data_IF_203943492415
#
_entry.id   IF_203943492415
#
_cell.length_a   1.000
_cell.length_b   1.000
_cell.length_c   1.000
_cell.angle_alpha   90.00
_cell.angle_beta   90.00
_cell.angle_gamma   90.00
#
_symmetry.space_group_name_H-M   'P 1'
#
loop_
_entity.id
_entity.type
_entity.pdbx_description
1 polymer ?
#
# COMPACT_ATOMS: atom_id res chain seq x y z
N UNK A 1 -8.69 9.05 -8.38
CA UNK A 1 -8.57 10.04 -7.60
C UNK A 1 -8.82 10.38 -6.07
N UNK A 2 -8.07 11.28 -5.23
CA UNK A 2 -7.86 11.10 -4.10
C UNK A 2 -8.52 12.47 -3.11
N UNK A 3 -9.63 12.74 -2.69
CA UNK A 3 -9.89 13.90 -2.27
C UNK A 3 -10.23 14.07 -0.66
N UNK A 4 -9.54 14.70 0.32
CA UNK A 4 -9.70 15.09 1.87
C UNK A 4 -10.36 16.68 1.48
N UNK A 5 -11.61 16.66 2.66
CA UNK A 5 -12.14 17.93 2.53
C UNK A 5 -12.40 18.25 3.72
N UNK A 6 -11.71 19.31 4.23
CA UNK A 6 -11.85 20.19 5.72
C UNK A 6 -11.14 18.45 6.86
N UNK A 7 -10.47 18.21 6.67
CA UNK A 7 -10.51 16.56 7.44
C UNK A 7 -9.24 16.80 8.85
N UNK A 8 -9.87 16.31 9.97
CA UNK A 8 -9.48 16.31 10.78
C UNK A 8 -9.17 15.48 11.63
N UNK A 9 -8.32 14.91 12.96
CA UNK A 9 -8.09 13.41 13.36
C UNK A 9 -7.32 14.21 14.45
N UNK A 10 -8.31 13.64 15.90
CA UNK A 10 -8.11 13.75 17.42
C UNK A 10 -8.04 12.62 17.76
N UNK A 11 -6.86 12.68 18.36
CA UNK A 11 -6.79 10.71 19.09
C UNK A 11 -7.64 11.09 20.66
N UNK A 12 -7.77 10.30 20.95
CA UNK A 12 -8.43 9.95 22.48
C UNK A 12 -7.71 10.94 23.66
N UNK A 13 -6.42 11.20 23.31
CA UNK A 13 -5.06 11.61 24.26
C UNK A 13 -5.08 12.93 24.06
N UNK A 14 -6.17 13.58 22.85
CA UNK A 14 -5.99 14.74 22.24
C UNK A 14 -5.04 15.72 21.63
N UNK A 15 -4.22 14.40 21.39
CA UNK A 15 -2.86 14.71 20.30
C UNK A 15 -3.85 14.78 18.66
N UNK A 16 -3.65 16.01 18.24
CA UNK A 16 -3.99 16.52 16.85
C UNK A 16 -3.71 16.49 15.67
N UNK A 17 -3.69 15.18 15.36
CA UNK A 17 -2.92 14.36 14.32
C UNK A 17 -2.90 15.09 13.08
N UNK A 18 -4.11 15.28 12.36
CA UNK A 18 -4.33 16.68 11.27
C UNK A 18 -5.12 17.34 11.93
N UNK A 19 -5.28 18.43 11.09
CA UNK A 19 -5.95 19.72 11.66
C UNK A 19 -6.41 20.70 10.02
N UNK A 20 -8.10 20.45 9.70
CA UNK A 20 -8.31 21.29 8.68
C UNK A 20 -7.36 20.53 7.55
N UNK A 21 -7.13 19.51 6.80
CA UNK A 21 -6.67 19.10 6.22
C UNK A 21 -7.39 18.96 4.08
N UNK A 22 -6.95 19.94 3.47
CA UNK A 22 -7.85 19.82 2.35
C UNK A 22 -6.67 19.65 1.33
N UNK A 23 -6.99 18.28 0.31
CA UNK A 23 -6.24 18.32 -0.82
C UNK A 23 -6.77 16.86 -1.82
N UNK A 24 -6.65 17.40 -2.67
CA UNK A 24 -6.71 16.57 -4.05
C UNK A 24 -6.23 16.20 -4.92
N UNK A 25 -6.09 14.70 -5.23
CA UNK A 25 -5.12 14.25 -5.56
C UNK A 25 -5.96 13.36 -6.80
N UNK A 26 -5.38 13.95 -8.47
CA UNK A 26 -5.93 13.82 -9.64
C UNK A 26 -5.32 11.90 -9.89
N UNK A 27 -6.01 11.61 -10.65
CA UNK A 27 -5.98 10.38 -11.62
C UNK A 27 -4.77 10.19 -11.99
N UNK A 28 -3.75 9.40 -12.32
CA UNK A 28 -2.03 9.47 -12.56
C UNK A 28 -1.09 10.44 -12.13
N UNK A 29 -1.46 11.28 -10.53
CA UNK A 29 -0.90 12.03 -9.96
C UNK A 29 0.11 11.20 -9.27
N UNK A 30 1.21 11.85 -9.32
CA UNK A 30 2.56 10.81 -8.31
C UNK A 30 3.04 11.87 -7.09
N UNK A 31 2.55 11.37 -5.92
CA UNK A 31 2.84 12.69 -5.39
C UNK A 31 3.08 12.09 -3.98
N UNK A 32 4.36 13.03 -3.26
CA UNK A 32 5.16 12.66 -2.19
C UNK A 32 4.70 13.56 -1.38
N UNK A 33 3.99 12.56 0.24
CA UNK A 33 3.81 13.06 1.29
C UNK A 33 4.89 13.17 2.21
N UNK A 34 5.47 14.77 2.40
CA UNK A 34 6.79 15.12 3.16
C UNK A 34 6.41 15.79 4.21
N UNK A 35 7.23 15.64 5.51
CA UNK A 35 6.96 16.40 6.89
C UNK A 35 8.31 15.53 7.66
N UNK A 36 8.29 16.30 8.64
CA UNK A 36 9.26 15.66 9.94
C UNK A 36 8.53 14.68 10.53
N UNK A 37 9.13 13.59 11.41
CA UNK A 37 8.26 12.39 12.45
C UNK A 37 7.46 12.84 13.17
N UNK A 38 5.82 12.48 13.07
CA UNK A 38 5.10 12.68 14.52
C UNK A 38 3.68 13.38 13.17
N UNK A 39 4.54 14.35 11.93
CA UNK A 39 3.53 15.21 11.27
C UNK A 39 2.13 14.45 10.82
N UNK A 40 2.05 13.39 11.13
CA UNK A 40 0.38 12.80 10.83
C UNK A 40 0.73 12.45 9.39
N UNK A 41 1.91 12.16 8.65
CA UNK A 41 1.78 11.12 7.28
C UNK A 41 1.19 9.43 7.74
N UNK A 42 1.60 9.00 8.54
CA UNK A 42 0.54 7.49 9.25
C UNK A 42 -0.63 7.57 9.25
N UNK A 43 -1.37 8.68 9.81
CA UNK A 43 -2.40 9.09 10.48
C UNK A 43 -3.03 9.20 8.87
N UNK A 44 -2.12 10.01 7.82
CA UNK A 44 -3.20 10.17 6.97
C UNK A 44 -3.42 8.85 5.92
N UNK A 45 -2.33 8.05 5.97
CA UNK A 45 -2.07 6.63 5.10
C UNK A 45 -3.13 5.34 5.82
N UNK A 46 -3.41 5.91 7.12
CA UNK A 46 -4.34 4.93 7.62
C UNK A 46 -5.43 5.17 7.57
N UNK A 47 -6.15 6.83 7.56
CA UNK A 47 -7.59 7.01 7.26
C UNK A 47 -7.75 5.90 5.54
N UNK A 48 -7.16 6.60 4.53
CA UNK A 48 -7.13 6.12 3.59
C UNK A 48 -7.12 4.56 2.96
N UNK A 49 -6.35 3.46 4.26
CA UNK A 49 -6.54 2.38 4.43
C UNK A 49 -8.37 2.12 4.99
N UNK A 50 -8.35 3.31 6.02
CA UNK A 50 -9.81 2.41 6.54
C UNK A 50 -9.40 2.09 7.85
N UNK A 51 -8.42 2.18 8.28
CA UNK A 51 -8.33 1.90 9.52
C UNK A 51 -8.80 2.55 10.55
N UNK A 52 -8.83 3.56 10.61
CA UNK A 52 -9.01 4.67 10.90
C UNK A 52 -9.96 5.96 10.66
N UNK A 53 -11.14 6.65 10.95
CA UNK A 53 -11.73 7.27 11.10
C UNK A 53 -11.51 8.80 11.21
N UNK A 54 -11.49 9.86 10.28
CA UNK A 54 -11.13 11.54 10.79
C UNK A 54 -11.99 11.31 12.08
N UNK A 55 -12.49 12.59 12.47
CA UNK A 55 -12.83 12.96 13.62
C UNK A 55 -13.59 14.27 13.06
N UNK A 56 -13.30 15.42 11.58
CA UNK A 56 -14.10 15.71 10.98
C UNK A 56 -13.65 15.59 9.49
N UNK A 57 -14.77 16.41 8.70
CA UNK A 57 -13.99 15.83 7.54
C UNK A 57 -14.60 14.30 6.86
N UNK A 58 -14.29 15.07 5.39
CA UNK A 58 -14.70 13.57 4.75
C UNK A 58 -13.96 13.28 4.17
N UNK A 59 -13.29 11.83 3.29
CA UNK A 59 -12.38 11.50 2.22
C UNK A 59 -13.11 10.80 1.26
N UNK A 60 -13.12 11.00 -0.18
CA UNK A 60 -13.14 10.07 -0.83
C UNK A 60 -12.24 9.69 -2.18
N UNK A 61 -12.33 8.08 -2.31
CA UNK A 61 -11.16 7.60 -3.01
C UNK A 61 -11.94 6.79 -4.13
N UNK A 62 -11.32 7.35 -5.07
CA UNK A 62 -12.23 6.39 -6.27
C UNK A 62 -13.48 6.28 -6.32
N UNK A 63 -14.52 7.97 -6.46
CA UNK A 63 -15.42 8.27 -6.74
C UNK A 63 -16.65 7.72 -5.28
N UNK A 64 -15.47 7.06 -4.24
CA UNK A 64 -16.40 6.57 -2.99
C UNK A 64 -16.08 7.42 -1.65
N UNK A 65 -16.74 7.82 -1.14
CA UNK A 65 -17.03 8.19 0.38
C UNK A 65 -16.78 7.36 1.26
N UNK A 66 -15.54 7.41 2.22
CA UNK A 66 -14.84 6.80 3.08
C UNK A 66 -16.04 6.53 4.06
N UNK A 67 -16.40 7.58 4.49
CA UNK A 67 -17.57 7.14 5.72
C UNK A 67 -18.84 6.23 4.96
N UNK A 68 -19.43 6.33 3.50
CA UNK A 68 -20.29 5.44 3.05
C UNK A 68 -19.71 3.74 3.71
N UNK A 69 -18.49 3.14 3.53
CA UNK A 69 -18.26 1.83 3.69
C UNK A 69 -18.25 1.08 4.62
N UNK A 70 -19.37 0.06 4.33
CA UNK A 70 -19.73 -0.25 5.93
C UNK A 70 -18.66 -1.50 6.08
N UNK A 71 -18.91 -1.83 7.35
CA UNK A 71 -17.55 -2.64 8.15
C UNK A 71 -17.02 -3.83 7.22
N UNK A 72 -18.20 -4.67 6.53
CA UNK A 72 -18.24 -5.95 5.59
C UNK A 72 -17.56 -5.64 4.01
N UNK A 73 -17.71 -4.18 3.65
CA UNK A 73 -17.32 -3.89 2.62
C UNK A 73 -15.65 -2.81 2.39
N UNK A 74 -15.20 -3.18 3.68
CA UNK A 74 -13.75 -2.58 3.83
C UNK A 74 -12.47 -3.62 3.31
N UNK A 75 -12.54 -5.25 3.71
CA UNK A 75 -11.80 -5.85 2.63
C UNK A 75 -11.91 -5.67 1.35
N UNK A 76 -13.15 -6.17 0.64
CA UNK A 76 -13.45 -5.07 -1.12
C UNK A 76 -12.62 -4.35 -1.46
N UNK A 77 -12.88 -2.97 -0.40
CA UNK A 77 -12.14 -1.29 -0.54
C UNK A 77 -10.55 -1.76 -0.91
N UNK A 78 -10.29 -2.43 0.03
CA UNK A 78 -8.37 -2.36 0.09
C UNK A 78 -8.28 -3.59 -0.69
N UNK A 79 -8.73 -4.41 -1.55
CA UNK A 79 -8.23 -4.71 -2.78
C UNK A 79 -7.76 -3.95 -4.03
N UNK A 80 -8.43 -3.26 -3.76
CA UNK A 80 -8.15 -1.49 -4.78
C UNK A 80 -6.89 -0.78 -4.45
N UNK A 81 -6.44 -1.00 -3.46
CA UNK A 81 -5.22 -0.86 -3.05
C UNK A 81 -3.64 -1.39 -2.58
N UNK A 82 -2.81 -1.18 -3.34
CA UNK A 82 -1.34 -1.51 -3.11
C UNK A 82 -0.69 -1.11 -2.08
N UNK A 83 -0.44 -1.74 -1.09
CA UNK A 83 0.40 -0.85 -0.26
C UNK A 83 1.85 -1.59 -0.05
N UNK A 84 3.24 -0.95 0.25
CA UNK A 84 4.04 -0.78 -0.03
C UNK A 84 4.47 -0.40 1.32
N UNK A 85 4.86 -1.68 2.57
CA UNK A 85 5.25 -1.27 3.80
C UNK A 85 6.82 -1.19 4.16
N UNK A 86 7.08 -0.14 4.62
CA UNK A 86 8.76 -0.27 5.48
C UNK A 86 9.22 -1.43 5.86
N UNK A 87 8.38 -2.26 6.32
CA UNK A 87 8.96 -3.69 6.81
C UNK A 87 8.84 -4.42 6.24
N UNK A 88 8.24 -4.46 4.78
CA UNK A 88 8.28 -4.99 3.67
C UNK A 88 7.21 -6.26 3.66
N UNK A 89 6.77 -6.57 5.17
CA UNK A 89 5.65 -7.55 5.48
C UNK A 89 5.32 -8.77 4.45
N UNK A 90 6.61 -9.01 4.06
CA UNK A 90 6.72 -10.94 3.37
C UNK A 90 6.41 -11.72 4.17
N UNK A 91 6.03 -13.05 3.64
CA UNK A 91 5.56 -13.86 4.71
C UNK A 91 6.45 -14.77 4.16
N UNK A 92 7.26 -15.04 5.15
CA UNK A 92 9.08 -15.72 5.69
C UNK A 92 8.55 -17.38 4.98
N UNK A 93 7.42 -17.73 4.97
CA UNK A 93 7.17 -19.67 4.85
C UNK A 93 6.78 -19.51 3.61
N UNK A 94 7.04 -18.29 2.54
CA UNK A 94 6.91 -18.50 1.25
C UNK A 94 7.58 -17.64 0.60
N UNK A 95 7.54 -18.64 -0.74
CA UNK A 95 8.75 -17.96 -1.22
C UNK A 95 8.20 -16.88 -2.42
N UNK A 96 8.96 -15.98 -2.95
CA UNK A 96 9.03 -14.78 -4.10
C UNK A 96 7.95 -14.79 -4.67
N UNK A 97 7.46 -16.29 -5.18
CA UNK A 97 5.79 -16.06 -6.33
C UNK A 97 5.00 -16.57 -5.55
N UNK A 98 4.93 -17.25 -4.28
CA UNK A 98 4.14 -17.39 -3.20
C UNK A 98 3.86 -16.31 -2.61
N UNK A 99 4.30 -15.71 -2.47
CA UNK A 99 4.25 -13.85 -1.30
C UNK A 99 3.48 -12.92 -2.19
N UNK A 100 3.43 -13.08 -4.06
CA UNK A 100 3.19 -12.34 -5.08
C UNK A 100 1.67 -12.97 -5.33
N UNK A 101 2.09 -14.33 -5.78
CA UNK A 101 0.35 -15.06 -5.80
C UNK A 101 -0.49 -14.92 -4.66
N UNK A 102 0.01 -14.65 -3.37
CA UNK A 102 -0.83 -14.86 -1.90
C UNK A 102 -2.06 -13.19 -2.21
N UNK A 103 -1.46 -12.45 -2.88
CA UNK A 103 -2.47 -11.22 -3.37
C UNK A 103 -3.29 -11.46 -4.42
N UNK A 104 -2.73 -12.20 -5.25
CA UNK A 104 -4.08 -12.57 -6.24
C UNK A 104 -4.78 -13.77 -5.62
N UNK A 105 -5.10 -14.54 -4.78
CA UNK A 105 -5.96 -15.42 -4.26
C UNK A 105 -6.79 -14.88 -3.47
N UNK A 106 -6.54 -13.67 -2.58
CA UNK A 106 -6.96 -13.21 -2.06
C UNK A 106 -8.22 -12.28 -2.80
N UNK A 107 -7.98 -11.96 -3.93
CA UNK A 107 -9.24 -11.09 -4.49
C UNK A 107 -9.94 -12.60 -5.63
N UNK A 108 -9.50 -13.77 -5.67
CA UNK A 108 -10.16 -15.07 -6.05
C UNK A 108 -9.88 -15.21 -7.52
N UNK A 109 -8.47 -14.99 -7.89
CA UNK A 109 -7.93 -14.98 -9.03
C UNK A 109 -7.88 -16.29 -9.49
N UNK A 110 -8.06 -17.25 -10.56
CA UNK A 110 -8.26 -18.30 -11.21
C UNK A 110 -6.42 -18.67 -11.04
N UNK A 111 -6.42 -20.16 -11.24
CA UNK A 111 -4.86 -20.20 -11.30
C UNK A 111 -4.14 -19.66 -12.50
N UNK A 112 -5.03 -19.59 -13.45
CA UNK A 112 -4.88 -19.55 -14.78
C UNK A 112 -4.22 -17.95 -15.06
N UNK A 113 -5.10 -17.83 -14.54
CA UNK A 113 -4.34 -15.46 -14.16
C UNK A 113 -3.04 -15.62 -13.38
N UNK A 114 -3.08 -16.17 -12.12
CA UNK A 114 -1.92 -16.18 -11.48
C UNK A 114 -0.91 -17.06 -12.19
N UNK A 115 -0.57 -18.00 -13.09
CA UNK A 115 0.57 -18.44 -13.71
C UNK A 115 0.80 -17.65 -14.68
N UNK A 116 0.50 -16.56 -14.87
CA UNK A 116 0.40 -15.64 -16.57
C UNK A 116 1.30 -14.20 -15.75
N UNK A 117 0.30 -14.35 -14.62
CA UNK A 117 0.14 -12.67 -14.00
C UNK A 117 1.51 -12.43 -13.08
N UNK A 118 1.77 -13.24 -12.08
CA UNK A 118 2.58 -13.40 -11.45
C UNK A 118 4.46 -13.13 -12.17
N UNK A 119 4.57 -14.28 -12.90
CA UNK A 119 5.70 -13.98 -13.83
C UNK A 119 5.96 -12.62 -14.10
N UNK A 120 5.01 -11.99 -14.89
CA UNK A 120 5.27 -10.84 -15.82
C UNK A 120 5.81 -10.30 -14.73
N UNK A 121 4.91 -10.00 -13.38
CA UNK A 121 5.09 -8.62 -12.67
C UNK A 121 6.72 -8.98 -12.03
N UNK A 122 7.14 -10.11 -11.60
CA UNK A 122 7.87 -10.39 -11.24
C UNK A 122 9.53 -9.78 -12.20
N UNK A 123 9.39 -10.11 -13.39
CA UNK A 123 10.00 -9.77 -14.77
C UNK A 123 10.12 -8.62 -14.76
N UNK A 124 9.04 -7.75 -14.30
CA UNK A 124 8.87 -5.95 -13.79
C UNK A 124 9.49 -5.34 -13.10
N UNK A 125 10.01 -6.18 -12.07
CA UNK A 125 10.58 -5.81 -11.10
C UNK A 125 12.32 -6.37 -11.09
N UNK A 126 12.38 -7.32 -11.82
CA UNK A 126 14.12 -7.82 -12.17
C UNK A 126 13.93 -8.95 -11.39
N UNK A 127 12.70 -9.38 -10.48
CA UNK A 127 13.15 -11.01 -9.68
C UNK A 127 12.83 -11.78 -10.85
N UNK A 128 12.62 -12.20 -11.37
CA UNK A 128 12.42 -14.07 -12.45
C UNK A 128 13.37 -14.87 -12.26
N UNK A 129 14.87 -14.34 -12.06
CA UNK A 129 15.66 -15.36 -11.58
C UNK A 129 15.38 -15.79 -10.21
N UNK A 130 14.79 -15.55 -9.54
CA UNK A 130 14.53 -15.27 -8.00
C UNK A 130 13.16 -16.44 -7.23
N UNK A 131 12.12 -16.58 -8.01
CA UNK A 131 10.80 -16.55 -7.96
C UNK A 131 10.86 -17.99 -6.40
N UNK A 132 11.80 -19.26 -6.57
CA UNK A 132 11.95 -20.12 -5.95
C UNK A 132 12.25 -19.37 -4.39
N UNK A 133 13.09 -18.25 -4.36
CA UNK A 133 13.94 -18.00 -3.10
C UNK A 133 13.34 -17.41 -2.41
N UNK A 134 13.63 -17.64 -0.86
CA UNK A 134 12.37 -17.65 0.33
C UNK A 134 12.89 -15.88 0.72
N UNK A 135 12.09 -14.86 1.39
CA UNK A 135 12.58 -13.93 2.18
C UNK A 135 13.93 -13.71 2.48
N UNK A 136 14.12 -14.62 3.47
CA UNK A 136 15.68 -14.54 4.39
C UNK A 136 16.72 -14.94 3.26
N UNK A 137 16.49 -15.42 1.91
CA UNK A 137 17.26 -15.72 1.16
C UNK A 137 17.65 -14.48 0.07
N UNK A 138 16.82 -13.24 0.62
CA UNK A 138 17.13 -12.06 -0.67
C UNK A 138 17.42 -11.04 0.31
N UNK A 139 18.57 -9.96 -0.52
CA UNK A 139 18.91 -8.82 0.19
C UNK A 139 17.36 -7.80 0.32
N UNK A 140 17.70 -6.54 1.31
CA UNK A 140 16.52 -5.77 1.46
C UNK A 140 15.70 -4.67 0.42
N UNK A 141 16.66 -4.36 -0.85
CA UNK A 141 16.66 -4.37 -1.58
C UNK A 141 15.57 -5.36 -2.69
N UNK A 142 15.63 -6.97 -3.13
CA UNK A 142 15.31 -7.41 -3.32
C UNK A 142 13.60 -7.35 -2.77
N UNK A 143 13.48 -7.97 -0.97
CA UNK A 143 12.49 -7.84 -0.47
C UNK A 143 11.55 -6.55 -0.77
N UNK A 144 12.27 -5.44 -0.81
CA UNK A 144 11.25 -4.36 -1.32
C UNK A 144 10.61 -4.73 -2.43
N UNK A 145 11.58 -5.17 -3.45
CA UNK A 145 11.07 -5.37 -4.80
C UNK A 145 9.80 -6.85 -4.66
N UNK A 146 10.05 -7.18 -4.13
CA UNK A 146 8.84 -8.20 -4.20
C UNK A 146 7.52 -7.71 -3.22
N UNK A 147 7.52 -7.06 -2.83
CA UNK A 147 6.58 -6.10 -1.64
C UNK A 147 6.17 -5.69 -2.84
N UNK A 148 6.57 -4.56 -3.56
CA UNK A 148 5.83 -3.96 -5.16
C UNK A 148 5.91 -4.82 -5.79
N UNK A 149 6.29 -5.98 -6.46
CA UNK A 149 5.58 -6.63 -7.10
C UNK A 149 3.69 -7.33 -6.56
N UNK A 150 4.11 -7.30 -5.37
CA UNK A 150 2.89 -7.62 -4.41
C UNK A 150 1.64 -7.08 -4.35
N UNK A 151 2.23 -5.92 -4.49
CA UNK A 151 1.55 -4.17 -4.46
C UNK A 151 0.64 -4.19 -5.59
N UNK A 152 1.49 -3.98 -6.69
CA UNK A 152 1.12 -4.14 -8.28
C UNK A 152 0.41 -5.20 -9.05
N UNK A 153 0.16 -6.28 -8.34
CA UNK A 153 -0.41 -8.05 -8.99
C UNK A 153 -1.56 -7.22 -9.19
N UNK A 154 -2.48 -6.72 -8.83
CA UNK A 154 -3.90 -6.72 -8.89
C UNK A 154 -4.00 -5.60 -9.68
N UNK A 155 -3.49 -4.64 -10.05
CA UNK A 155 -3.55 -3.18 -10.94
C UNK A 155 -4.35 -2.64 -9.75
N UNK A 156 -3.62 -2.11 -8.83
CA UNK A 156 -4.33 -0.89 -8.03
C UNK A 156 -4.67 0.38 -8.06
N UNK A 157 -6.07 0.70 -8.34
CA UNK A 157 -6.37 1.81 -8.45
C UNK A 157 -5.84 3.23 -7.73
N UNK A 158 -5.16 2.89 -6.29
CA UNK A 158 -4.25 4.10 -5.62
C UNK A 158 -2.73 2.46 -5.14
N UNK A 159 -2.01 3.05 -5.37
CA UNK A 159 -0.31 2.64 -4.87
C UNK A 159 0.24 3.42 -3.66
N UNK A 160 -0.12 2.99 -2.43
CA UNK A 160 0.61 3.50 -1.26
C UNK A 160 1.95 2.92 -1.33
N UNK A 161 3.10 3.90 -0.60
CA UNK A 161 4.12 3.30 -0.14
C UNK A 161 4.65 4.05 1.02
N UNK A 162 4.54 3.58 2.04
CA UNK A 162 4.69 4.11 3.42
C UNK A 162 6.40 4.14 3.94
N UNK A 163 7.33 5.21 3.73
CA UNK A 163 8.60 5.35 3.08
C UNK A 163 9.58 4.02 2.95
N UNK A 164 9.51 3.77 1.61
CA UNK A 164 10.04 2.60 1.07
C UNK A 164 10.86 2.44 0.77
N UNK A 165 12.21 3.74 1.02
CA UNK A 165 13.44 3.38 0.97
C UNK A 165 14.17 3.24 2.64
N UNK A 166 13.37 3.48 3.26
CA UNK A 166 13.65 3.86 5.50
C UNK A 166 14.54 2.38 5.31
N UNK A 167 14.56 1.05 5.07
CA UNK A 167 15.34 0.00 5.56
C UNK A 167 16.42 -0.03 4.67
N UNK A 168 16.68 0.60 3.41
CA UNK A 168 17.77 0.22 2.42
C UNK A 168 18.45 0.62 2.74
N UNK A 169 19.61 0.45 2.16
CA UNK A 169 21.25 1.08 2.47
C UNK A 169 21.39 2.37 1.57
N UNK A 170 22.01 3.49 1.44
CA UNK A 170 22.26 4.70 0.35
C UNK A 170 22.48 4.51 -1.06
N UNK A 171 23.18 3.10 -0.96
CA UNK A 171 23.04 2.64 -2.75
C UNK A 171 22.20 2.29 -3.09
N UNK A 172 21.37 1.47 -2.44
CA UNK A 172 20.25 0.99 -2.77
C UNK A 172 18.93 1.57 -3.27
N UNK A 173 19.23 2.85 -2.06
CA UNK A 173 17.81 3.65 -2.29
C UNK A 173 17.98 4.56 -3.67
N UNK A 174 19.17 4.96 -4.20
CA UNK A 174 18.94 5.54 -5.51
C UNK A 174 18.04 4.66 -6.98
#
# INVERSE_FOLDING_TARGET
MIEFNNVSKIYNNNVKALSDVSVKIDSGDFVFLVGPSGSGKSTFIKMLLKEIEPTMGNITVADKKLSEIKRNQIPYYRRKIGMVFQDFRLIPTLNVYENVACAMRVVEASQKEIRKRVPMVLSLVGLSHKYKMFPNELSGGEQQRVSLARAIVNNPSVLIADEPTGNLDPDTAK
#
